data_IF_077941471433
#
_entry.id   IF_077941471433
#
_cell.length_a   1.000
_cell.length_b   1.000
_cell.length_c   1.000
_cell.angle_alpha   90.00
_cell.angle_beta   90.00
_cell.angle_gamma   90.00
#
_symmetry.space_group_name_H-M   'P 1'
#
loop_
_entity.id
_entity.type
_entity.pdbx_description
1 polymer ?
#
# COMPACT_ATOMS: atom_id res chain seq x y z
N UNK A 1 18.34 -13.71 -7.64
CA UNK A 1 18.08 -13.58 -6.50
C UNK A 1 18.03 -15.28 -6.04
N UNK A 2 17.02 -16.17 -6.89
CA UNK A 2 17.41 -18.05 -6.60
C UNK A 2 18.30 -18.03 -6.61
N UNK A 3 19.39 -17.59 -7.46
CA UNK A 3 20.72 -17.93 -7.36
C UNK A 3 21.52 -17.51 -6.31
N UNK A 4 21.55 -16.77 -5.33
CA UNK A 4 22.11 -16.55 -4.31
C UNK A 4 21.63 -17.35 -2.96
N UNK A 5 20.57 -18.08 -2.63
CA UNK A 5 19.76 -18.78 -2.01
C UNK A 5 20.05 -19.93 -2.12
N UNK A 6 20.23 -20.57 -3.49
CA UNK A 6 20.36 -21.58 -4.30
C UNK A 6 22.10 -21.65 -3.87
N UNK A 7 22.35 -20.67 -3.72
CA UNK A 7 24.31 -21.05 -4.24
C UNK A 7 24.66 -21.19 -2.26
N UNK A 8 24.19 -20.33 -1.17
CA UNK A 8 24.29 -20.51 0.39
C UNK A 8 23.54 -21.87 0.51
N UNK A 9 22.59 -23.01 -0.04
CA UNK A 9 22.29 -23.78 0.26
C UNK A 9 23.39 -24.83 -0.40
N UNK A 10 23.75 -24.33 -1.56
CA UNK A 10 24.42 -25.98 -2.27
C UNK A 10 25.64 -25.76 -1.38
N UNK A 11 26.26 -24.59 -0.99
CA UNK A 11 27.73 -24.58 -0.04
C UNK A 11 27.61 -24.90 1.26
N UNK A 12 26.35 -24.73 2.13
CA UNK A 12 25.14 -26.01 3.04
C UNK A 12 25.91 -27.60 3.28
N UNK A 13 25.15 -27.54 1.81
CA UNK A 13 25.05 -28.99 1.59
C UNK A 13 26.56 -29.64 1.09
N UNK A 14 27.45 -28.83 0.37
CA UNK A 14 28.83 -29.29 0.25
C UNK A 14 29.66 -29.21 1.34
N UNK A 15 29.47 -27.85 2.70
CA UNK A 15 30.10 -28.12 3.61
C UNK A 15 29.78 -29.06 5.02
N UNK A 16 28.82 -29.54 4.69
CA UNK A 16 27.90 -30.71 5.71
C UNK A 16 28.61 -31.88 5.16
N UNK A 17 28.33 -32.40 3.35
CA UNK A 17 28.44 -33.72 3.05
C UNK A 17 30.35 -33.67 3.44
N UNK A 18 31.00 -32.66 3.29
CA UNK A 18 32.81 -32.58 3.49
C UNK A 18 33.22 -32.88 5.15
N UNK A 19 32.03 -33.36 5.90
CA UNK A 19 32.23 -33.52 7.61
C UNK A 19 31.37 -34.46 7.96
N UNK A 20 30.47 -34.76 6.85
CA UNK A 20 29.65 -36.06 7.14
C UNK A 20 29.86 -37.21 8.23
N UNK A 21 29.22 -37.38 9.56
CA UNK A 21 29.78 -38.98 9.78
C UNK A 21 28.42 -39.37 10.17
N UNK A 22 28.20 -40.42 9.64
CA UNK A 22 26.48 -41.20 10.21
C UNK A 22 26.54 -41.70 11.53
N UNK A 23 27.63 -42.16 12.13
CA UNK A 23 28.00 -42.01 13.30
C UNK A 23 27.84 -41.04 14.04
N UNK A 24 27.88 -39.90 13.94
CA UNK A 24 27.71 -38.59 14.96
C UNK A 24 26.85 -38.19 14.33
N UNK A 25 26.50 -37.15 13.46
CA UNK A 25 26.02 -36.61 12.88
C UNK A 25 24.37 -36.85 11.56
N UNK A 26 23.24 -35.98 12.42
CA UNK A 26 21.82 -36.73 12.08
C UNK A 26 21.76 -35.96 10.23
N UNK A 27 21.04 -36.76 9.21
CA UNK A 27 21.34 -36.50 8.15
C UNK A 27 20.94 -35.14 7.31
N UNK A 28 20.17 -34.35 8.70
CA UNK A 28 19.73 -33.16 8.40
C UNK A 28 20.44 -31.84 9.02
N UNK A 29 21.96 -32.79 8.81
CA UNK A 29 22.38 -31.14 9.48
C UNK A 29 23.05 -30.23 8.73
N UNK A 30 22.84 -30.50 7.39
CA UNK A 30 22.96 -29.21 6.72
C UNK A 30 21.94 -28.14 6.92
N UNK A 31 20.40 -28.15 7.52
CA UNK A 31 20.00 -27.52 7.59
C UNK A 31 19.78 -26.50 8.82
N UNK A 32 20.87 -27.02 9.69
CA UNK A 32 21.50 -25.98 10.78
C UNK A 32 22.32 -25.84 10.44
N UNK A 33 23.55 -25.82 9.18
CA UNK A 33 24.65 -24.47 8.67
C UNK A 33 23.61 -23.72 7.88
N UNK A 34 23.00 -24.06 7.07
CA UNK A 34 22.49 -23.44 6.29
C UNK A 34 21.27 -22.08 6.89
N UNK A 35 20.86 -22.74 7.79
CA UNK A 35 19.76 -21.78 9.26
C UNK A 35 20.90 -20.80 9.54
N UNK A 36 22.11 -21.06 10.10
CA UNK A 36 23.24 -20.18 10.82
C UNK A 36 23.69 -19.27 9.52
N UNK A 37 24.06 -19.60 8.43
CA UNK A 37 24.58 -18.87 7.19
C UNK A 37 23.41 -17.50 7.17
N UNK A 38 21.91 -17.92 7.23
CA UNK A 38 20.96 -17.34 7.06
C UNK A 38 19.83 -16.54 7.88
N UNK A 39 20.84 -16.72 8.85
CA UNK A 39 20.39 -15.99 10.38
C UNK A 39 19.15 -16.41 10.94
N UNK A 40 18.56 -16.99 10.20
CA UNK A 40 16.76 -17.75 10.66
C UNK A 40 16.32 -17.38 9.18
N UNK A 41 16.45 -16.46 8.13
CA UNK A 41 16.03 -16.26 7.62
C UNK A 41 15.46 -16.75 6.12
N UNK A 42 14.39 -17.36 6.45
CA UNK A 42 14.20 -18.43 5.50
C UNK A 42 13.71 -17.76 4.16
N UNK A 43 13.63 -18.15 2.99
CA UNK A 43 13.22 -17.46 1.67
C UNK A 43 12.06 -17.21 1.59
N UNK A 44 10.80 -18.07 1.90
CA UNK A 44 9.61 -17.95 2.53
C UNK A 44 9.60 -16.04 2.99
N UNK A 45 10.05 -16.05 4.24
CA UNK A 45 10.02 -15.33 5.41
C UNK A 45 10.73 -13.92 4.47
N UNK A 46 11.96 -13.93 4.17
CA UNK A 46 12.27 -12.88 3.01
C UNK A 46 11.38 -12.28 2.22
N UNK A 47 10.64 -13.83 0.94
CA UNK A 47 10.03 -12.80 -0.15
C UNK A 47 8.85 -12.67 0.17
N UNK A 48 8.28 -13.18 1.47
CA UNK A 48 7.28 -12.51 1.83
C UNK A 48 7.45 -10.65 2.75
N UNK A 49 8.59 -10.69 3.16
CA UNK A 49 8.50 -9.18 3.80
C UNK A 49 8.87 -8.37 2.46
N UNK A 50 9.24 -8.91 1.49
CA UNK A 50 9.92 -8.15 0.02
C UNK A 50 8.64 -7.67 -0.48
N UNK A 51 7.50 -8.41 -0.58
CA UNK A 51 6.03 -8.49 -0.84
C UNK A 51 5.50 -7.34 -0.33
N UNK A 52 5.17 -7.54 0.93
CA UNK A 52 5.05 -6.99 1.91
C UNK A 52 5.38 -5.30 1.83
N UNK A 53 6.50 -5.24 2.20
CA UNK A 53 7.12 -3.59 1.56
C UNK A 53 6.77 -3.15 0.73
N UNK A 54 6.85 -3.51 -0.85
CA UNK A 54 6.31 -3.10 -1.79
C UNK A 54 4.90 -2.72 -2.04
N UNK A 55 4.41 -3.83 -1.34
CA UNK A 55 2.74 -2.91 -1.07
C UNK A 55 2.55 -2.07 -0.19
N UNK A 56 3.51 -1.81 0.85
CA UNK A 56 2.96 -0.97 1.80
C UNK A 56 3.50 0.48 1.23
N UNK A 57 4.62 0.17 0.63
CA UNK A 57 5.41 1.75 -0.48
C UNK A 57 4.57 1.88 -0.91
N UNK A 58 3.88 0.77 -2.59
CA UNK A 58 2.95 1.61 -3.82
C UNK A 58 1.86 2.38 -2.87
N UNK A 59 0.91 1.58 -1.93
CA UNK A 59 0.09 2.00 -1.15
C UNK A 59 -0.07 3.76 -0.55
N UNK A 60 1.71 3.60 -0.08
CA UNK A 60 2.03 5.20 0.29
C UNK A 60 2.37 6.07 -0.50
N UNK A 61 2.51 5.36 -1.89
CA UNK A 61 2.88 6.44 -2.76
C UNK A 61 1.46 6.81 -3.28
N UNK A 62 0.98 5.55 -3.94
CA UNK A 62 -1.01 6.35 -4.41
C UNK A 62 -0.85 6.78 -3.22
N UNK A 63 -1.03 7.31 -1.93
CA UNK A 63 -1.85 8.26 -1.16
C UNK A 63 -1.43 9.89 -1.25
N UNK A 64 -0.08 9.21 -1.52
CA UNK A 64 0.84 10.43 -1.75
C UNK A 64 0.15 11.36 -3.35
N UNK A 65 0.41 10.75 -4.43
CA UNK A 65 -0.53 11.12 -5.52
C UNK A 65 -1.67 12.10 -5.68
N UNK A 66 -2.56 11.01 -5.04
CA UNK A 66 -3.69 11.37 -4.97
C UNK A 66 -4.23 12.88 -4.33
N UNK A 67 -3.15 13.27 -3.27
CA UNK A 67 -2.97 14.56 -2.43
C UNK A 67 -2.54 15.53 -3.15
N UNK A 68 -1.08 15.00 -3.41
CA UNK A 68 -0.30 16.49 -4.62
C UNK A 68 -1.47 16.51 -6.08
N UNK A 69 -1.99 15.39 -6.52
CA UNK A 69 -2.91 15.74 -7.88
C UNK A 69 -3.99 16.83 -7.36
N UNK A 70 -4.59 16.33 -6.01
CA UNK A 70 -5.52 17.65 -5.72
C UNK A 70 -5.06 18.99 -5.60
N UNK A 71 -3.87 18.78 -4.94
CA UNK A 71 -3.02 20.04 -4.44
C UNK A 71 -2.80 20.99 -5.68
N UNK A 72 -2.52 20.63 -6.53
CA UNK A 72 -2.42 21.16 -7.72
C UNK A 72 -3.59 21.87 -8.18
N UNK A 73 -4.62 20.96 -8.55
CA UNK A 73 -6.12 21.24 -8.91
C UNK A 73 -6.12 22.69 -8.26
N UNK A 74 -6.15 22.67 -6.34
CA UNK A 74 -6.70 23.99 -5.90
C UNK A 74 -5.82 24.92 -5.78
N UNK A 75 -4.24 24.67 -6.03
CA UNK A 75 -3.18 25.56 -6.59
C UNK A 75 -4.23 26.78 -7.31
N UNK A 76 -4.58 26.15 -8.52
CA UNK A 76 -5.66 27.13 -10.10
C UNK A 76 -6.56 27.35 -9.56
N UNK A 77 -7.35 27.14 -8.15
CA UNK A 77 -8.69 27.46 -7.91
C UNK A 77 -8.47 28.68 -6.65
N UNK A 78 -9.38 30.12 -6.69
CA UNK A 78 -9.80 31.16 -5.90
C UNK A 78 -11.45 31.53 -6.19
N UNK A 79 -11.40 31.49 -4.74
CA UNK A 79 -12.82 31.82 -4.63
C UNK A 79 -12.86 33.34 -3.90
N UNK A 80 -13.95 33.54 -4.22
CA UNK A 80 -14.34 34.98 -4.36
C UNK A 80 -15.15 34.91 -2.61
N UNK A 81 -14.79 35.93 -1.37
CA UNK A 81 -15.61 35.68 -0.06
C UNK A 81 -16.43 36.38 -0.32
N UNK A 82 -17.22 36.33 0.96
CA UNK A 82 -18.83 37.65 0.64
C UNK A 82 -18.65 39.05 1.04
N UNK A 83 -16.94 38.91 1.76
CA UNK A 83 -16.48 40.34 2.18
C UNK A 83 -15.87 40.78 1.41
N UNK A 84 -15.59 40.33 -0.35
CA UNK A 84 -15.12 40.61 -1.92
C UNK A 84 -13.79 40.31 -1.89
N UNK A 85 -12.74 39.95 -0.43
CA UNK A 85 -11.88 39.12 -0.67
C UNK A 85 -11.33 37.55 -1.23
N UNK A 86 -10.05 37.20 -1.46
CA UNK A 86 -9.99 36.20 -2.05
C UNK A 86 -9.26 34.97 -1.14
N UNK A 87 -9.91 33.89 -1.55
CA UNK A 87 -9.10 32.65 -0.64
C UNK A 87 -8.60 31.77 -1.95
N UNK A 88 -7.51 31.28 -1.59
CA UNK A 88 -7.14 30.05 -2.35
C UNK A 88 -7.69 28.77 -1.34
N UNK A 89 -8.09 27.46 -2.08
CA UNK A 89 -8.69 26.01 -1.34
C UNK A 89 -7.25 25.70 -1.12
N UNK A 90 -7.64 24.89 -0.03
CA UNK A 90 -6.36 24.05 0.91
C UNK A 90 -7.33 22.87 1.25
N UNK A 91 -6.95 21.61 1.05
CA UNK A 91 -6.87 20.28 1.70
C UNK A 91 -7.70 20.83 3.26
N UNK A 92 -8.79 20.49 3.98
CA UNK A 92 -8.63 20.17 5.24
C UNK A 92 -7.14 19.34 5.85
N UNK A 93 -6.74 19.76 6.86
CA UNK A 93 -5.61 19.05 7.87
C UNK A 93 -5.83 18.77 9.41
N UNK A 94 -5.80 18.08 9.91
CA UNK A 94 -6.03 18.44 11.79
C UNK A 94 -4.47 19.37 11.56
N UNK A 95 -4.34 20.43 12.91
CA UNK A 95 -3.10 20.61 13.38
C UNK A 95 -1.99 19.84 13.27
N UNK A 96 -2.25 19.08 13.74
CA UNK A 96 -1.19 17.81 14.22
C UNK A 96 -0.79 16.62 13.50
N UNK A 97 -0.98 16.91 12.14
CA UNK A 97 -1.32 16.01 10.73
C UNK A 97 -0.52 16.76 9.53
N UNK A 98 0.21 16.22 9.10
CA UNK A 98 1.34 16.40 8.07
C UNK A 98 0.27 16.76 6.64
N UNK A 99 -0.55 15.47 6.76
CA UNK A 99 -1.32 15.17 4.97
C UNK A 99 -2.79 15.36 5.82
N UNK A 100 -3.39 15.23 4.80
CA UNK A 100 -4.93 15.47 4.83
C UNK A 100 -5.47 13.63 5.39
N UNK A 101 -6.35 13.52 6.32
CA UNK A 101 -7.16 12.40 6.38
C UNK A 101 -7.65 11.39 4.91
N UNK A 102 -7.51 10.38 4.52
CA UNK A 102 -8.23 9.72 3.73
C UNK A 102 -9.73 9.86 3.10
N UNK A 103 -10.09 10.26 4.27
CA UNK A 103 -11.83 10.68 3.98
C UNK A 103 -11.72 11.78 3.20
N UNK A 104 -11.10 12.68 3.31
CA UNK A 104 -11.11 14.19 3.11
C UNK A 104 -10.44 14.15 1.51
N UNK A 105 -9.58 13.16 1.40
CA UNK A 105 -9.21 13.33 -0.31
C UNK A 105 -10.22 12.04 -1.28
N UNK A 106 -11.29 11.29 -0.71
CA UNK A 106 -12.60 10.52 -0.98
C UNK A 106 -13.10 11.79 -1.47
N UNK A 107 -12.99 12.38 -0.62
CA UNK A 107 -14.73 13.33 -0.88
C UNK A 107 -14.22 14.55 -1.75
N UNK A 108 -13.08 15.05 -1.44
CA UNK A 108 -12.32 16.00 -2.94
C UNK A 108 -12.41 15.19 -4.20
N UNK A 109 -12.03 14.13 -4.51
CA UNK A 109 -11.80 13.44 -5.56
C UNK A 109 -13.13 12.91 -6.12
N UNK A 110 -14.33 12.63 -4.97
CA UNK A 110 -15.38 12.66 -5.48
C UNK A 110 -16.06 14.03 -6.00
N UNK A 111 -15.86 14.76 -5.70
CA UNK A 111 -16.57 16.32 -6.01
C UNK A 111 -15.98 16.98 -7.59
N UNK A 112 -14.82 16.11 -8.09
CA UNK A 112 -14.00 15.99 -9.21
C UNK A 112 -14.20 15.01 -10.26
N UNK A 113 -15.59 14.27 -9.80
CA UNK A 113 -16.26 12.97 -10.48
C UNK A 113 -15.50 11.76 -10.56
N UNK A 114 -14.12 11.66 -9.33
CA UNK A 114 -13.44 10.64 -9.84
C UNK A 114 -13.81 9.48 -8.37
N UNK A 115 -13.87 8.56 -8.31
CA UNK A 115 -13.86 7.36 -6.55
C UNK A 115 -12.76 6.69 -7.03
N UNK A 116 -11.95 7.10 -5.93
CA UNK A 116 -10.38 6.88 -5.90
C UNK A 116 -10.58 5.76 -4.99
N UNK A 117 -11.74 5.73 -3.83
CA UNK A 117 -12.40 4.13 -2.98
C UNK A 117 -13.45 3.60 -4.00
N UNK A 118 -12.88 2.58 -4.86
CA UNK A 118 -13.72 1.75 -5.41
C UNK A 118 -13.09 0.32 -4.05
N UNK A 119 -13.77 -0.55 -3.99
CA UNK A 119 -13.76 -1.90 -3.36
C UNK A 119 -12.82 -2.74 -3.15
N UNK A 120 -11.51 -2.49 -4.37
CA UNK A 120 -10.55 -3.00 -4.66
C UNK A 120 -9.39 -2.40 -3.79
N UNK A 121 -9.52 -1.03 -3.93
CA UNK A 121 -8.67 -0.12 -3.13
C UNK A 121 -9.00 -0.17 -1.71
N UNK A 122 -10.37 -0.29 -1.11
CA UNK A 122 -10.43 0.00 0.01
C UNK A 122 -9.75 -1.72 0.35
N UNK A 123 -9.90 -2.87 -0.06
CA UNK A 123 -9.22 -3.69 0.35
C UNK A 123 -7.69 -3.37 0.66
N UNK A 124 -7.04 -3.53 -1.04
CA UNK A 124 -5.61 -2.91 -0.69
C UNK A 124 -5.09 -2.16 0.26
N UNK A 125 -5.73 -0.90 0.90
CA UNK A 125 -5.76 -0.17 2.25
C UNK A 125 -5.40 -1.28 3.00
N UNK A 126 -6.79 -1.75 3.25
CA UNK A 126 -6.86 -2.27 4.68
C UNK A 126 -6.07 -3.87 4.82
N UNK A 127 -5.64 -4.22 3.82
CA UNK A 127 -4.47 -5.23 3.70
C UNK A 127 -3.19 -4.17 4.33
N UNK A 128 -2.98 -3.26 3.29
CA UNK A 128 -1.57 -2.19 4.15
C UNK A 128 -1.53 -1.97 5.49
N UNK A 129 -2.28 -1.44 6.26
CA UNK A 129 -3.21 -1.08 7.50
C UNK A 129 -2.43 -2.84 8.31
N UNK A 130 -2.84 -3.68 8.17
CA UNK A 130 -2.29 -5.49 8.71
C UNK A 130 -0.63 -5.32 8.65
N UNK A 131 -0.55 -5.46 7.31
CA UNK A 131 1.12 -5.48 6.93
C UNK A 131 1.84 -4.30 7.81
N UNK A 132 1.48 -3.04 8.07
CA UNK A 132 1.91 -2.21 8.36
C UNK A 132 1.97 -2.31 10.21
N UNK A 133 0.69 -2.13 11.12
CA UNK A 133 0.81 -2.59 12.40
C UNK A 133 0.65 -4.17 12.81
N UNK A 134 0.91 -4.73 12.28
CA UNK A 134 0.40 -6.15 13.01
C UNK A 134 1.15 -7.32 12.18
N UNK A 135 2.86 -6.28 11.70
CA UNK A 135 3.29 -7.50 10.91
C UNK A 135 2.89 -8.62 10.06
N UNK A 136 1.52 -8.38 9.48
CA UNK A 136 0.57 -9.18 8.40
C UNK A 136 0.34 -10.36 9.71
N UNK A 137 0.30 -10.41 10.49
CA UNK A 137 -0.21 -11.15 11.80
C UNK A 137 -1.62 -11.26 11.11
N UNK A 138 -2.40 -12.64 11.61
CA UNK A 138 -3.67 -13.02 11.32
C UNK A 138 -3.98 -13.55 12.04
N UNK A 139 -4.61 -12.37 13.18
CA UNK A 139 -4.90 -12.78 14.62
C UNK A 139 -6.38 -12.70 14.76
N UNK A 140 -7.13 -12.91 14.20
CA UNK A 140 -8.33 -13.58 14.36
C UNK A 140 -9.18 -14.33 12.90
N UNK A 141 -9.97 -14.57 13.22
CA UNK A 141 -10.76 -15.93 12.18
C UNK A 141 -11.17 -14.80 11.11
N UNK A 142 -12.09 -13.46 11.55
CA UNK A 142 -12.25 -12.76 10.02
C UNK A 142 -11.04 -11.91 9.81
N UNK A 143 -9.99 -11.85 10.11
CA UNK A 143 -8.86 -11.43 9.19
C UNK A 143 -8.37 -12.65 8.28
N UNK A 144 -8.44 -13.95 8.76
CA UNK A 144 -8.10 -15.26 8.27
C UNK A 144 -9.10 -15.17 6.69
N UNK A 145 -10.13 -15.47 7.21
CA UNK A 145 -11.11 -15.57 6.00
C UNK A 145 -11.50 -14.21 4.80
N UNK A 146 -10.30 -13.28 5.62
CA UNK A 146 -10.91 -12.16 4.57
C UNK A 146 -9.76 -12.27 3.61
N UNK A 147 -8.42 -12.93 4.12
CA UNK A 147 -7.09 -12.31 3.51
C UNK A 147 -6.24 -13.25 3.04
N UNK A 148 -6.83 -14.75 3.33
CA UNK A 148 -6.41 -16.10 2.80
C UNK A 148 -6.47 -16.04 1.49
N UNK A 149 -7.51 -15.46 0.88
CA UNK A 149 -7.17 -15.83 -0.91
C UNK A 149 -6.34 -14.72 -1.57
N UNK A 150 -5.28 -14.50 -0.85
CA UNK A 150 -4.29 -14.05 -0.64
C UNK A 150 -2.36 -15.05 -1.26
N UNK A 151 -3.22 -16.20 -0.89
CA UNK A 151 -1.87 -17.25 -1.33
C UNK A 151 -2.24 -17.69 -2.60
N UNK A 152 -1.85 -18.15 -3.34
CA UNK A 152 -1.89 -18.86 -4.85
C UNK A 152 -1.36 -20.34 -4.39
N UNK A 153 -2.56 -20.93 -4.75
CA UNK A 153 -2.49 -22.66 -4.75
C UNK A 153 -0.79 -22.91 -5.37
N UNK A 154 -0.63 -22.21 -6.67
CA UNK A 154 0.52 -22.75 -7.50
C UNK A 154 2.07 -22.10 -6.45
N UNK A 155 1.60 -21.50 -5.76
CA UNK A 155 2.85 -20.51 -5.32
C UNK A 155 3.08 -21.33 -3.61
N UNK A 156 3.75 -22.33 -4.09
CA UNK A 156 4.42 -23.45 -2.64
C UNK A 156 5.09 -22.82 -1.96
N UNK A 157 5.78 -22.03 -2.04
CA UNK A 157 6.56 -20.88 -0.74
C UNK A 157 5.68 -20.07 -0.02
N UNK A 158 4.21 -20.17 -0.43
CA UNK A 158 3.31 -18.97 0.13
C UNK A 158 2.60 -20.07 1.08
N UNK A 159 2.72 -20.18 2.39
CA UNK A 159 2.07 -21.22 2.86
C UNK A 159 0.55 -20.93 3.11
N UNK A 160 -0.31 -21.97 3.71
CA UNK A 160 -1.78 -21.37 4.12
C UNK A 160 -2.33 -20.33 4.97
N UNK A 161 -3.23 -19.87 4.95
CA UNK A 161 -3.44 -18.95 5.96
C UNK A 161 -3.91 -19.49 7.35
N UNK A 162 -3.82 -19.31 8.49
CA UNK A 162 -3.89 -19.91 9.66
C UNK A 162 -4.02 -18.29 10.85
N UNK A 163 -4.88 -18.80 11.54
CA UNK A 163 -4.91 -17.78 12.79
C UNK A 163 -3.38 -17.64 13.52
N UNK A 164 -3.19 -16.61 14.05
CA UNK A 164 -1.72 -16.46 14.28
C UNK A 164 -0.29 -16.59 13.29
N UNK A 165 -0.54 -16.64 12.51
CA UNK A 165 0.32 -16.96 10.88
C UNK A 165 0.25 -15.58 10.21
N UNK A 166 1.35 -15.43 9.22
CA UNK A 166 1.48 -13.85 8.54
C UNK A 166 0.28 -14.30 7.66
N UNK A 167 -0.33 -12.89 6.54
CA UNK A 167 -1.07 -13.36 5.57
C UNK A 167 0.09 -13.80 4.22
N UNK A 168 -0.58 -14.38 3.83
CA UNK A 168 0.05 -15.01 2.31
C UNK A 168 -0.10 -13.99 1.41
N UNK A 169 1.22 -14.42 0.97
CA UNK A 169 0.93 -12.43 -0.15
C UNK A 169 1.25 -13.31 -1.38
N UNK A 170 0.85 -13.76 -2.26
CA UNK A 170 1.89 -14.13 -3.88
C UNK A 170 2.05 -12.86 -4.27
N UNK A 171 3.18 -13.25 -5.52
CA UNK A 171 3.44 -12.21 -6.60
C UNK A 171 2.39 -11.72 -7.33
N UNK A 172 1.63 -12.77 -7.79
CA UNK A 172 0.69 -12.59 -8.89
C UNK A 172 -0.65 -11.81 -8.19
N UNK A 173 -0.99 -11.66 -6.73
CA UNK A 173 -2.08 -10.86 -6.33
C UNK A 173 -1.36 -9.88 -6.24
N UNK A 174 0.35 -9.29 -5.75
CA UNK A 174 0.59 -8.46 -5.62
C UNK A 174 0.28 -7.32 -6.49
N UNK A 175 0.57 -8.08 -8.29
CA UNK A 175 1.07 -7.40 -9.56
C UNK A 175 -0.43 -7.31 -9.04
N UNK A 176 -1.59 -7.95 -9.36
CA UNK A 176 -3.01 -7.04 -9.46
C UNK A 176 -3.92 -6.33 -8.44
N UNK A 177 -2.88 -6.39 -7.47
CA UNK A 177 -3.39 -4.87 -6.09
C UNK A 177 -2.48 -3.99 -6.91
N UNK A 178 -1.67 -3.72 -7.44
CA UNK A 178 -0.80 -2.60 -8.14
C UNK A 178 -1.21 -2.06 -9.22
N UNK A 179 -2.03 -3.50 -10.44
CA UNK A 179 -2.95 -3.12 -11.18
C UNK A 179 -4.09 -1.84 -10.97
N UNK A 180 -4.57 -2.48 -9.95
CA UNK A 180 -5.88 -1.76 -9.51
C UNK A 180 -5.65 -0.44 -9.05
N UNK A 181 -4.45 0.08 -8.29
CA UNK A 181 -3.85 1.07 -7.90
C UNK A 181 -3.70 2.05 -8.47
N UNK A 182 -3.20 1.75 -10.10
CA UNK A 182 -2.38 1.88 -11.11
C UNK A 182 -4.10 2.32 -12.11
N UNK A 183 -4.85 1.53 -12.37
CA UNK A 183 -5.97 2.21 -12.51
C UNK A 183 -6.65 3.05 -12.23
N UNK A 184 -6.98 3.64 -10.88
CA UNK A 184 -7.47 4.60 -10.17
C UNK A 184 -6.72 5.57 -10.57
N UNK A 185 -5.47 5.98 -10.33
CA UNK A 185 -4.86 6.59 -10.79
C UNK A 185 -4.67 7.22 -12.22
N UNK A 186 -5.18 6.28 -13.18
CA UNK A 186 -5.11 7.04 -14.51
C UNK A 186 -6.67 7.33 -14.60
N UNK A 187 -7.78 6.92 -13.75
CA UNK A 187 -8.71 7.46 -14.10
C UNK A 187 -8.77 8.92 -13.27
N UNK A 188 -8.23 9.15 -12.31
CA UNK A 188 -7.97 10.46 -11.26
C UNK A 188 -7.35 11.44 -12.21
N UNK A 189 -6.18 11.07 -12.59
CA UNK A 189 -5.31 11.68 -13.51
C UNK A 189 -6.05 12.52 -14.35
N UNK A 190 -6.77 11.90 -15.35
CA UNK A 190 -7.96 12.42 -16.57
C UNK A 190 -8.90 13.56 -16.05
N UNK A 191 -9.04 13.29 -14.86
CA UNK A 191 -10.48 14.62 -14.21
C UNK A 191 -9.09 15.72 -13.46
N UNK A 192 -8.07 15.32 -13.25
CA UNK A 192 -7.27 16.06 -12.11
C UNK A 192 -6.79 16.78 -13.08
N UNK A 193 -6.13 16.78 -14.51
CA UNK A 193 -6.18 17.14 -15.97
C UNK A 193 -6.63 18.06 -16.17
N UNK A 194 -7.95 17.62 -16.64
CA UNK A 194 -9.17 18.47 -17.09
C UNK A 194 -9.51 19.68 -16.16
N UNK A 195 -9.31 19.66 -15.13
CA UNK A 195 -9.44 20.25 -13.56
C UNK A 195 -8.61 21.77 -13.48
N UNK A 196 -7.13 20.89 -13.41
CA UNK A 196 -5.74 21.89 -13.35
C UNK A 196 -6.10 22.80 -14.76
N UNK A 197 -5.98 21.90 -15.52
CA UNK A 197 -5.58 22.59 -16.90
C UNK A 197 -6.58 22.86 -17.97
N UNK A 198 -7.73 22.20 -17.49
CA UNK A 198 -8.82 23.04 -18.46
C UNK A 198 -9.53 23.89 -18.40
N UNK A 199 -10.66 24.58 -19.08
CA UNK A 199 -11.22 25.50 -19.12
C UNK A 199 -12.40 25.75 -18.01
N UNK A 200 -12.64 24.43 -17.45
CA UNK A 200 -14.21 24.18 -16.41
C UNK A 200 -13.54 23.44 -15.47
N UNK A 201 -13.71 24.60 -14.02
CA UNK A 201 -13.54 24.44 -12.76
C UNK A 201 -14.61 23.44 -12.37
N UNK A 202 -14.84 22.37 -11.68
CA UNK A 202 -15.44 21.26 -11.34
C UNK A 202 -16.65 22.27 -10.06
N UNK A 203 -17.53 22.48 -10.38
CA UNK A 203 -18.47 23.29 -9.65
C UNK A 203 -18.59 22.78 -8.14
N UNK A 204 -18.99 21.29 -7.99
CA UNK A 204 -18.65 20.57 -6.94
C UNK A 204 -17.63 20.65 -5.80
N UNK A 205 -16.20 21.12 -6.13
CA UNK A 205 -15.21 21.57 -5.81
C UNK A 205 -15.76 22.71 -5.09
N UNK A 206 -16.22 23.83 -5.82
CA UNK A 206 -17.21 24.97 -4.67
C UNK A 206 -18.05 24.84 -3.53
N UNK A 207 -18.75 23.79 -3.79
CA UNK A 207 -19.70 23.54 -2.82
C UNK A 207 -19.54 22.57 -1.97
N UNK A 208 -18.02 21.85 -1.68
CA UNK A 208 -17.38 21.32 -0.65
C UNK A 208 -16.76 22.53 0.47
N UNK A 209 -16.91 23.65 0.37
CA UNK A 209 -16.34 24.92 0.86
C UNK A 209 -17.41 25.50 1.84
N UNK A 210 -18.67 25.42 1.49
CA UNK A 210 -19.82 25.67 2.62
C UNK A 210 -20.23 24.65 3.72
N UNK A 211 -19.40 23.58 3.13
CA UNK A 211 -19.80 22.70 4.94
C UNK A 211 -19.03 22.80 5.99
N UNK A 212 -19.64 23.19 7.08
CA UNK A 212 -19.24 23.65 8.08
C UNK A 212 -17.77 22.50 8.74
N UNK A 213 -18.15 21.11 8.20
CA UNK A 213 -16.30 20.14 8.36
C UNK A 213 -16.29 19.89 6.96
N UNK A 214 -15.84 20.63 6.01
CA UNK A 214 -15.82 19.88 4.52
C UNK A 214 -14.51 19.32 4.66
N UNK A 215 -14.08 19.12 3.41
CA UNK A 215 -12.65 18.76 2.74
C UNK A 215 -11.61 19.45 2.75
N UNK A 216 -12.37 20.46 2.01
CA UNK A 216 -11.98 21.84 1.98
C UNK A 216 -11.35 23.31 2.83
N UNK A 217 -11.14 24.24 2.82
CA UNK A 217 -10.70 25.36 3.91
C UNK A 217 -10.30 26.32 2.84
N UNK A 218 -10.76 27.52 2.83
CA UNK A 218 -10.01 28.49 2.47
C UNK A 218 -9.22 29.81 3.14
N UNK A 219 -8.79 29.78 2.66
CA UNK A 219 -6.92 30.47 2.97
C UNK A 219 -7.12 31.60 2.46
N UNK A 220 -6.84 33.27 3.54
CA UNK A 220 -6.84 34.13 2.51
C UNK A 220 -5.74 34.26 1.96
N UNK A 221 -5.82 35.28 0.65
CA UNK A 221 -4.51 35.56 -0.01
C UNK A 221 -4.34 36.38 0.60
N UNK A 222 -2.47 36.74 0.64
CA UNK A 222 -1.71 38.03 1.48
C UNK A 222 -1.48 38.48 0.38
#
# INVERSE_FOLDING_TARGET
>A
MESAYQQVWEEAEAEFSATFDPDRHDVDGHVGLFHDKVDGLWPTDYFWKLRSDNLRDAVSAFDVYMEKSLNEVLAHLVVNNDDGTKSKLKLFRPVSWESPGWGVLVQAHAAMGTNIQPETVQYVRALRHLLAHQRGELRTQEQRDKFQREADPSDWMVGEAYVGGDVPLASARLIEMLDHLGDVVRLADAAVWAAAYGSEVPTALSALVDLKRGPLVPVPMQ
#
